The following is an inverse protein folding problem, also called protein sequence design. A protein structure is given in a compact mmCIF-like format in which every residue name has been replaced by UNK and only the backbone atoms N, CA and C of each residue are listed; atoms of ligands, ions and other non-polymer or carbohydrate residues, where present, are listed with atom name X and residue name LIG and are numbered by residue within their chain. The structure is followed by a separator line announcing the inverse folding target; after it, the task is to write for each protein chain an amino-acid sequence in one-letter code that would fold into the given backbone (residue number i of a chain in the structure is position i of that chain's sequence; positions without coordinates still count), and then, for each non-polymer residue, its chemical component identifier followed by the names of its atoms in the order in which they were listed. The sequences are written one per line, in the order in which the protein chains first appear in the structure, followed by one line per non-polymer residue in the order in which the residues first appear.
data_IF_883536506037
#
_entry.id   IF_883536506037
#
_cell.length_a   1.000
_cell.length_b   1.000
_cell.length_c   1.000
_cell.angle_alpha   90.00
_cell.angle_beta   90.00
_cell.angle_gamma   90.00
#
_symmetry.space_group_name_H-M   'P 1'
#
loop_
_entity.id
_entity.type
_entity.pdbx_description
1 polymer ?
#
# COMPACT_ATOMS: atom_id res chain seq x y z
N UNK A 1 54.56 -16.44 -7.08
CA UNK A 1 53.71 -14.86 -5.75
C UNK A 1 52.28 -15.96 -6.71
N UNK A 2 51.25 -16.57 -5.47
CA UNK A 2 50.30 -17.16 -5.90
C UNK A 2 49.39 -16.35 -6.44
N UNK A 3 48.36 -16.73 -7.65
CA UNK A 3 47.25 -15.84 -8.40
C UNK A 3 46.05 -15.94 -7.87
N UNK A 4 45.63 -14.95 -7.13
CA UNK A 4 44.11 -15.18 -6.61
C UNK A 4 42.97 -15.45 -7.58
N UNK A 5 42.00 -16.19 -7.64
CA UNK A 5 41.11 -16.35 -8.80
C UNK A 5 39.93 -15.88 -8.21
N UNK A 6 38.93 -15.79 -8.70
CA UNK A 6 37.19 -15.05 -8.05
C UNK A 6 36.02 -15.66 -8.55
N UNK A 7 35.98 -17.12 -9.37
CA UNK A 7 35.55 -17.65 -10.31
C UNK A 7 34.44 -17.89 -8.76
N UNK A 8 34.42 -18.90 -7.81
CA UNK A 8 33.71 -19.23 -6.67
C UNK A 8 32.68 -18.10 -6.62
N UNK A 9 33.30 -16.37 -5.88
CA UNK A 9 32.68 -15.75 -5.83
C UNK A 9 31.16 -15.24 -6.33
N UNK A 10 32.20 -14.84 -7.62
CA UNK A 10 31.04 -14.51 -8.86
C UNK A 10 30.24 -15.32 -9.44
N UNK A 11 30.19 -16.46 -9.23
CA UNK A 11 29.11 -17.66 -9.18
C UNK A 11 28.00 -17.50 -8.04
N UNK A 12 28.80 -17.27 -6.88
CA UNK A 12 27.87 -16.75 -5.90
C UNK A 12 26.86 -15.45 -5.91
N UNK A 13 27.32 -14.88 -6.91
CA UNK A 13 26.79 -12.97 -6.45
C UNK A 13 25.98 -13.60 -7.55
N UNK A 14 25.83 -14.36 -8.70
CA UNK A 14 25.12 -14.10 -10.15
C UNK A 14 23.62 -15.22 -9.48
N UNK A 15 23.75 -16.46 -8.91
CA UNK A 15 22.71 -17.09 -7.98
C UNK A 15 22.02 -16.45 -7.13
N UNK A 16 22.56 -15.56 -6.22
CA UNK A 16 22.02 -14.58 -5.87
C UNK A 16 20.86 -13.72 -6.13
N UNK A 17 21.22 -13.47 -7.59
CA UNK A 17 20.46 -12.13 -8.47
C UNK A 17 19.51 -13.05 -8.83
N UNK A 18 19.50 -13.98 -9.41
CA UNK A 18 19.07 -14.85 -10.18
C UNK A 18 17.78 -15.60 -9.16
N UNK A 19 18.06 -15.76 -7.71
CA UNK A 19 17.01 -16.23 -7.01
C UNK A 19 16.18 -15.24 -6.63
N UNK A 20 16.62 -14.02 -6.80
CA UNK A 20 16.09 -12.61 -6.16
C UNK A 20 15.07 -12.54 -8.07
N UNK A 21 15.28 -12.63 -8.73
CA UNK A 21 14.51 -12.48 -9.97
C UNK A 21 13.73 -14.03 -10.39
N UNK A 22 13.15 -14.74 -9.21
CA UNK A 22 12.39 -15.79 -9.61
C UNK A 22 10.78 -15.08 -9.73
N UNK A 23 10.30 -16.06 -10.95
CA UNK A 23 9.28 -15.41 -11.18
C UNK A 23 8.87 -14.39 -12.02
N UNK A 24 9.80 -14.22 -12.47
CA UNK A 24 10.34 -12.39 -13.59
C UNK A 24 10.28 -13.42 -15.22
N UNK A 25 9.16 -12.82 -15.83
CA UNK A 25 8.99 -13.20 -17.29
C UNK A 25 10.01 -13.66 -18.35
N UNK A 26 9.99 -14.42 -19.28
CA UNK A 26 10.86 -14.87 -20.19
C UNK A 26 12.27 -14.87 -19.29
N UNK A 27 13.38 -14.20 -20.25
CA UNK A 27 14.90 -13.34 -20.51
C UNK A 27 15.12 -13.25 -18.58
N UNK A 28 14.28 -12.78 -18.42
CA UNK A 28 14.23 -11.75 -17.04
C UNK A 28 14.69 -12.62 -15.42
N UNK A 29 14.47 -13.55 -15.37
CA UNK A 29 14.56 -14.70 -14.59
C UNK A 29 16.20 -15.54 -14.95
N UNK A 30 16.59 -15.84 -16.12
CA UNK A 30 17.20 -16.36 -16.37
C UNK A 30 19.24 -15.98 -16.89
N UNK A 31 18.84 -14.91 -17.31
CA UNK A 31 19.81 -13.87 -18.06
C UNK A 31 20.43 -13.16 -16.79
N UNK A 32 21.64 -13.47 -16.30
CA UNK A 32 22.25 -12.54 -15.11
C UNK A 32 22.04 -10.74 -15.57
N UNK A 33 22.40 -10.67 -16.74
CA UNK A 33 22.92 -9.40 -17.36
C UNK A 33 21.35 -8.54 -17.19
N UNK A 34 20.53 -9.22 -17.33
CA UNK A 34 19.05 -8.92 -17.72
C UNK A 34 18.20 -8.73 -16.34
N UNK A 35 18.57 -9.87 -15.53
CA UNK A 35 17.84 -10.17 -14.31
C UNK A 35 18.01 -8.94 -13.11
N UNK A 36 19.54 -8.46 -13.60
CA UNK A 36 20.19 -7.67 -12.47
C UNK A 36 18.91 -6.34 -12.97
N UNK A 37 19.15 -5.64 -13.94
CA UNK A 37 18.47 -4.19 -14.12
C UNK A 37 16.91 -4.19 -14.25
N UNK A 38 16.29 -5.19 -13.98
CA UNK A 38 15.00 -5.53 -13.71
C UNK A 38 14.60 -5.61 -12.03
N UNK A 39 15.71 -6.50 -11.50
CA UNK A 39 15.53 -6.36 -10.05
C UNK A 39 15.86 -5.12 -9.60
N UNK A 40 17.12 -4.41 -10.20
CA UNK A 40 17.43 -2.96 -9.25
C UNK A 40 15.99 -2.23 -9.36
N UNK A 41 15.17 -1.85 -10.70
CA UNK A 41 14.28 -1.00 -11.00
C UNK A 41 12.92 -1.70 -10.27
N UNK A 42 13.13 -3.11 -9.55
CA UNK A 42 11.77 -3.82 -9.23
C UNK A 42 11.85 -3.12 -7.89
N UNK A 43 13.34 -2.95 -7.06
CA UNK A 43 13.85 -2.57 -5.73
C UNK A 43 13.31 -0.98 -5.68
N UNK A 44 13.42 0.03 -7.09
CA UNK A 44 12.81 1.17 -6.66
C UNK A 44 11.04 1.15 -6.57
N UNK A 45 10.49 0.56 -7.49
CA UNK A 45 9.15 -0.17 -7.06
C UNK A 45 8.77 -0.03 -5.92
N UNK A 46 9.27 -0.76 -5.42
CA UNK A 46 8.80 -1.39 -4.24
C UNK A 46 8.78 -0.48 -3.37
N UNK A 47 9.89 0.36 -2.94
CA UNK A 47 10.11 1.79 -2.10
C UNK A 47 9.08 2.89 -2.83
N UNK A 48 8.90 2.85 -3.68
CA UNK A 48 7.63 3.76 -4.13
C UNK A 48 6.49 3.31 -3.77
N UNK A 49 6.09 2.38 -4.19
CA UNK A 49 4.90 1.43 -3.91
C UNK A 49 4.35 1.17 -2.56
N UNK A 50 5.18 1.13 -1.25
CA UNK A 50 5.24 1.10 0.41
C UNK A 50 4.96 2.55 0.26
N UNK A 51 5.11 3.61 -0.18
CA UNK A 51 4.34 4.94 -0.09
C UNK A 51 2.88 5.12 -0.47
N UNK A 52 2.78 4.51 -1.73
CA UNK A 52 1.82 4.62 -2.76
C UNK A 52 0.29 3.92 -2.08
N UNK A 53 0.87 2.55 -1.30
CA UNK A 53 -0.26 1.95 -0.64
C UNK A 53 -0.98 2.52 0.41
N UNK A 54 0.06 3.04 1.31
CA UNK A 54 -0.89 4.39 2.19
C UNK A 54 -1.74 5.07 1.50
N UNK A 55 -1.52 6.00 0.75
CA UNK A 55 -2.58 6.24 -0.03
C UNK A 55 -3.42 5.95 -0.92
N UNK A 56 -3.38 4.46 -1.39
CA UNK A 56 -4.17 3.76 -1.91
C UNK A 56 -4.99 3.57 -1.13
N UNK A 57 -4.95 3.14 0.46
CA UNK A 57 -5.76 2.79 1.10
C UNK A 57 -6.49 3.72 1.60
N UNK A 58 -5.75 5.04 2.25
CA UNK A 58 -6.84 6.08 2.01
C UNK A 58 -7.88 6.70 1.45
N UNK A 59 -7.28 6.75 0.01
CA UNK A 59 -8.59 7.11 -0.81
C UNK A 59 -9.87 5.86 -0.76
N UNK A 60 -9.33 4.63 -0.73
CA UNK A 60 -10.12 3.74 -0.45
C UNK A 60 -11.07 3.92 0.84
N UNK A 61 -10.77 4.21 1.99
CA UNK A 61 -11.69 4.86 2.81
C UNK A 61 -12.36 6.01 2.58
N UNK A 62 -11.95 6.65 2.59
CA UNK A 62 -12.50 8.14 1.73
C UNK A 62 -14.02 7.49 0.98
N UNK A 63 -13.59 7.06 -0.10
CA UNK A 63 -14.93 6.30 -0.58
C UNK A 63 -15.36 5.96 -0.02
N UNK A 64 -14.99 5.16 0.94
CA UNK A 64 -16.39 4.06 1.72
C UNK A 64 -16.96 4.98 2.59
N UNK A 65 -16.52 6.16 3.48
CA UNK A 65 -16.72 6.83 4.54
C UNK A 65 -18.03 7.42 3.32
N UNK A 66 -17.58 8.32 2.40
CA UNK A 66 -18.43 9.03 1.64
C UNK A 66 -19.75 8.63 0.99
N UNK A 67 -19.66 7.13 0.47
CA UNK A 67 -20.83 6.33 0.34
C UNK A 67 -21.57 5.99 1.60
N UNK A 68 -21.30 5.86 2.54
CA UNK A 68 -22.22 5.57 4.18
C UNK A 68 -22.68 7.27 4.16
N UNK A 69 -22.14 8.46 4.57
CA UNK A 69 -22.58 9.49 4.94
C UNK A 69 -23.43 10.43 3.92
N UNK A 70 -23.24 9.85 2.92
CA UNK A 70 -24.75 10.32 1.83
C UNK A 70 -25.68 9.48 1.77
N UNK A 71 -25.63 8.48 2.32
CA UNK A 71 -27.09 7.52 2.60
C UNK A 71 -27.72 8.46 3.68
N UNK A 72 -26.98 9.16 4.47
CA UNK A 72 -27.60 9.51 5.62
C UNK A 72 -27.33 11.09 5.61
N UNK A 73 -27.71 11.35 4.43
CA UNK A 73 -27.80 13.26 3.41
C UNK A 73 -26.87 14.20 3.92
N UNK A 74 -25.54 13.65 4.34
CA UNK A 74 -24.24 14.39 4.66
C UNK A 74 -23.50 14.05 3.17
N UNK A 75 -22.32 15.27 3.37
CA UNK A 75 -21.17 15.03 2.32
C UNK A 75 -19.86 14.80 2.93
N UNK A 76 -18.79 13.94 2.68
CA UNK A 76 -17.68 13.74 3.05
C UNK A 76 -17.01 15.11 4.00
N UNK A 77 -17.18 15.79 3.46
CA UNK A 77 -16.39 17.08 3.55
C UNK A 77 -16.94 17.80 4.90
N UNK A 78 -18.62 17.66 4.96
CA UNK A 78 -19.10 18.02 5.95
C UNK A 78 -18.61 17.27 7.29
N UNK A 79 -18.99 16.15 6.85
CA UNK A 79 -18.74 15.22 8.15
C UNK A 79 -17.44 14.83 8.91
N UNK A 80 -16.57 15.34 8.06
CA UNK A 80 -15.34 15.22 8.83
C UNK A 80 -15.03 16.54 9.71
N UNK A 81 -15.65 17.48 8.63
CA UNK A 81 -15.09 18.87 9.84
C UNK A 81 -16.20 18.71 10.97
N UNK A 82 -17.45 18.83 11.09
CA UNK A 82 -18.27 18.26 12.30
C UNK A 82 -17.74 16.97 13.30
N UNK A 83 -16.76 15.90 12.79
CA UNK A 83 -16.32 15.44 13.55
C UNK A 83 -15.29 16.08 14.24
N UNK A 84 -14.24 17.23 13.85
CA UNK A 84 -13.36 17.55 14.04
C UNK A 84 -13.82 18.93 15.05
N UNK A 85 -14.86 19.44 14.60
CA UNK A 85 -15.65 20.19 15.65
C UNK A 85 -16.06 20.13 17.04
N UNK A 86 -16.27 18.49 16.95
CA UNK A 86 -16.80 17.71 17.83
C UNK A 86 -15.85 17.23 18.76
N UNK A 87 -14.41 17.22 18.65
CA UNK A 87 -13.56 17.13 19.12
C UNK A 87 -13.13 15.59 19.14
N UNK A 88 -13.98 14.33 18.00
CA UNK A 88 -13.53 13.06 17.93
C UNK A 88 -12.98 12.74 16.82
N UNK A 89 -11.31 12.34 17.61
CA UNK A 89 -10.78 12.05 17.20
C UNK A 89 -10.77 10.43 16.66
N UNK A 90 -11.62 10.28 15.62
CA UNK A 90 -11.54 8.98 14.90
C UNK A 90 -10.53 8.66 13.44
N UNK A 91 -10.19 8.01 13.57
CA UNK A 91 -8.95 7.65 12.44
C UNK A 91 -9.94 7.25 11.18
N UNK A 92 -9.50 7.44 9.74
CA UNK A 92 -10.55 6.90 8.59
C UNK A 92 -10.17 5.57 8.16
N UNK A 93 -9.61 4.30 8.67
CA UNK A 93 -9.34 3.11 8.83
C UNK A 93 -10.80 2.31 9.67
N UNK A 94 -10.71 3.56 11.01
CA UNK A 94 -11.71 2.66 11.86
C UNK A 94 -13.31 3.25 11.10
N UNK A 95 -13.24 4.30 10.95
CA UNK A 95 -14.44 4.69 10.04
C UNK A 95 -14.98 4.47 9.15
N UNK A 96 -13.93 4.07 8.01
CA UNK A 96 -14.71 3.04 6.93
C UNK A 96 -14.72 1.40 7.68
N UNK A 97 -14.42 1.36 8.47
CA UNK A 97 -14.58 -0.45 8.97
C UNK A 97 -16.25 -0.55 9.78
N UNK A 98 -15.92 0.69 10.50
CA UNK A 98 -17.56 0.80 11.12
C UNK A 98 -18.81 1.48 9.83
N UNK A 99 -18.51 1.93 8.99
CA UNK A 99 -19.30 2.19 8.07
C UNK A 99 -19.97 1.02 7.76
N UNK A 100 -18.97 -0.05 7.16
CA UNK A 100 -18.76 -1.22 6.72
C UNK A 100 -19.62 -2.55 7.63
N UNK A 101 -18.71 -2.77 8.44
CA UNK A 101 -19.38 -3.71 9.42
C UNK A 101 -20.59 -3.41 10.41
N UNK A 102 -21.19 -2.21 10.76
CA UNK A 102 -21.61 -1.97 12.00
C UNK A 102 -22.75 -0.72 11.55
N UNK A 103 -23.20 -0.68 10.57
CA UNK A 103 -23.83 0.50 10.04
C UNK A 103 -24.91 1.64 11.08
N UNK A 104 -25.65 0.61 11.83
CA UNK A 104 -26.10 1.15 12.93
C UNK A 104 -25.79 1.58 13.96
N UNK A 105 -24.40 1.57 14.04
CA UNK A 105 -23.27 2.29 15.06
C UNK A 105 -22.71 3.32 14.38
N UNK A 106 -22.63 3.28 12.78
CA UNK A 106 -22.09 4.59 12.03
C UNK A 106 -23.67 5.48 12.19
N UNK A 107 -24.85 4.83 11.71
CA UNK A 107 -25.75 6.42 11.68
C UNK A 107 -25.73 6.95 12.90
N UNK A 108 -25.65 6.08 14.22
CA UNK A 108 -25.76 6.62 15.53
C UNK A 108 -24.49 7.92 15.75
N UNK A 109 -23.28 7.11 14.82
CA UNK A 109 -22.00 8.56 14.78
C UNK A 109 -22.65 9.47 14.30
N UNK A 110 -22.62 9.60 13.45
CA UNK A 110 -23.34 10.73 12.46
C UNK A 110 -24.43 11.46 12.81
N UNK A 111 -25.47 10.77 13.49
CA UNK A 111 -26.49 11.65 14.05
C UNK A 111 -25.78 12.61 15.06
N UNK A 112 -24.92 11.65 16.15
CA UNK A 112 -24.48 12.84 16.95
C UNK A 112 -23.53 13.62 16.47
N UNK A 113 -23.05 13.67 15.26
CA UNK A 113 -22.29 14.65 14.53
C UNK A 113 -23.20 15.97 14.34
N UNK A 114 -24.46 15.11 13.03
CA UNK A 114 -25.40 16.25 12.60
C UNK A 114 -25.85 17.28 13.40
#
# INVERSE_FOLDING_TARGET
MPRSVNAVASRARRKRILKAAKGYYGKRKNVYTVAKNVMEKGLTYSYVGRKIKKRDYRTLWIARINAAVRAEGLTYSEFIHKLNSKNISLNRKVLADLAMNEPEAFKSLVDSVK
#
